data_IF_040389231035
#
_entry.id   IF_040389231035
#
_cell.length_a   1.000
_cell.length_b   1.000
_cell.length_c   1.000
_cell.angle_alpha   90.00
_cell.angle_beta   90.00
_cell.angle_gamma   90.00
#
_symmetry.space_group_name_H-M   'P 1'
#
loop_
_entity.id
_entity.type
_entity.pdbx_description
1 polymer ?
#
# COMPACT_ATOMS: atom_id res chain seq x y z
N UNK A 1 19.22 -17.67 -6.42
CA UNK A 1 20.18 -16.77 -5.57
C UNK A 1 19.47 -15.67 -5.45
N UNK A 2 18.03 -15.98 -4.56
CA UNK A 2 17.72 -15.29 -3.29
C UNK A 2 18.38 -15.60 -1.93
N UNK A 3 19.85 -14.82 -2.03
CA UNK A 3 20.49 -14.96 -0.86
C UNK A 3 19.87 -14.43 0.24
N UNK A 4 19.28 -15.00 1.36
CA UNK A 4 19.09 -14.35 2.64
C UNK A 4 19.43 -12.99 2.53
N UNK A 5 18.89 -11.61 1.78
CA UNK A 5 19.11 -10.52 2.42
C UNK A 5 19.69 -10.02 3.90
N UNK A 6 20.55 -10.45 4.22
CA UNK A 6 21.05 -10.17 5.77
C UNK A 6 21.16 -8.64 6.30
N UNK A 7 20.20 -8.47 7.00
CA UNK A 7 19.89 -7.08 7.87
C UNK A 7 21.37 -6.07 7.52
N UNK A 8 20.97 -4.50 7.12
CA UNK A 8 21.89 -4.03 7.07
C UNK A 8 22.43 -3.61 8.51
N UNK A 9 23.63 -4.19 8.94
CA UNK A 9 24.87 -3.62 8.99
C UNK A 9 24.65 -2.54 9.99
N UNK A 10 25.06 -1.68 11.03
CA UNK A 10 24.61 -0.59 11.09
C UNK A 10 25.13 0.40 10.75
N UNK A 11 26.96 -0.11 9.74
CA UNK A 11 27.51 0.88 8.59
C UNK A 11 27.00 1.09 7.71
N UNK A 12 26.02 0.30 7.11
CA UNK A 12 25.20 0.81 5.95
C UNK A 12 24.16 1.02 5.91
N UNK A 13 23.65 2.14 7.07
CA UNK A 13 22.72 3.09 7.42
C UNK A 13 22.62 4.25 5.93
N UNK A 14 21.47 4.14 5.48
CA UNK A 14 20.93 5.09 4.32
C UNK A 14 20.56 6.50 5.25
N UNK A 15 21.35 7.30 4.17
CA UNK A 15 21.46 8.91 4.76
C UNK A 15 20.44 9.56 4.09
N UNK A 16 19.07 9.50 4.89
CA UNK A 16 17.67 10.34 4.35
C UNK A 16 17.80 11.15 3.94
N UNK A 17 18.77 11.91 4.74
CA UNK A 17 18.52 13.54 4.27
C UNK A 17 19.28 13.53 2.95
N UNK A 18 19.93 12.78 2.22
CA UNK A 18 20.05 13.28 0.81
C UNK A 18 19.07 12.76 0.00
N UNK A 19 18.49 12.02 0.05
CA UNK A 19 17.41 11.54 -1.05
C UNK A 19 16.51 12.31 -1.35
N UNK A 20 15.69 12.64 -2.36
CA UNK A 20 14.96 13.84 -3.19
C UNK A 20 13.76 14.03 -2.27
N UNK A 21 13.26 12.68 -1.81
CA UNK A 21 11.87 13.19 -1.43
C UNK A 21 11.88 13.38 -0.08
N UNK A 22 13.15 13.39 0.59
CA UNK A 22 13.47 13.90 2.49
C UNK A 22 13.18 15.73 2.42
N UNK A 23 12.01 15.61 3.46
CA UNK A 23 12.28 16.90 3.95
C UNK A 23 11.74 17.09 5.59
N UNK A 24 12.21 18.31 5.85
CA UNK A 24 11.81 18.34 7.80
C UNK A 24 10.04 18.39 8.04
N UNK A 25 10.00 16.76 8.75
CA UNK A 25 8.86 16.77 10.02
C UNK A 25 8.77 17.14 10.74
N UNK A 26 7.21 17.60 11.32
CA UNK A 26 7.24 18.22 12.56
C UNK A 26 6.54 16.67 13.24
N UNK A 27 6.82 16.68 14.66
CA UNK A 27 6.80 15.20 15.25
C UNK A 27 6.63 15.95 16.69
N UNK A 28 5.16 15.31 17.30
CA UNK A 28 5.25 15.79 18.50
C UNK A 28 4.79 14.34 19.04
N UNK A 29 4.40 14.04 20.89
CA UNK A 29 4.02 12.87 21.33
C UNK A 29 2.90 13.50 22.57
N UNK A 30 2.26 12.64 22.62
CA UNK A 30 1.20 12.72 23.85
C UNK A 30 1.81 11.29 24.50
N UNK A 31 2.41 11.01 25.09
CA UNK A 31 2.88 10.64 26.52
C UNK A 31 2.77 10.09 27.60
N UNK A 32 2.77 8.82 28.55
CA UNK A 32 2.23 8.69 29.84
C UNK A 32 2.87 9.89 31.14
N UNK A 33 3.93 10.28 30.49
CA UNK A 33 4.57 11.09 32.03
C UNK A 33 5.64 10.67 32.21
N UNK A 34 5.97 9.11 32.42
CA UNK A 34 6.90 8.34 33.20
C UNK A 34 6.58 6.44 32.50
N UNK A 35 8.16 5.68 32.82
CA UNK A 35 8.34 4.16 32.38
C UNK A 35 9.07 4.24 31.06
N UNK A 36 9.03 3.20 30.62
CA UNK A 36 9.72 2.83 29.41
C UNK A 36 9.30 3.14 28.11
N UNK A 37 8.06 3.68 27.77
CA UNK A 37 7.13 3.96 26.92
C UNK A 37 7.97 5.67 26.53
N UNK A 38 7.85 6.54 27.77
CA UNK A 38 8.44 8.02 28.04
C UNK A 38 9.33 7.91 27.54
N UNK A 39 10.43 7.02 28.46
CA UNK A 39 12.01 6.98 27.71
C UNK A 39 12.23 6.57 26.59
N UNK A 40 11.45 5.85 25.64
CA UNK A 40 11.20 5.59 24.16
C UNK A 40 11.29 6.74 23.01
N UNK A 41 9.99 7.38 24.11
CA UNK A 41 9.44 8.53 23.56
C UNK A 41 10.62 9.84 23.26
N UNK A 42 11.26 9.98 24.58
CA UNK A 42 12.16 10.66 24.62
C UNK A 42 13.32 10.73 23.84
N UNK A 43 13.98 9.80 23.77
CA UNK A 43 15.51 9.06 23.13
C UNK A 43 14.36 9.38 21.15
N UNK A 44 13.36 8.53 20.92
CA UNK A 44 13.01 9.01 19.63
C UNK A 44 12.56 10.52 19.51
N UNK A 45 12.48 11.14 20.22
CA UNK A 45 12.57 12.82 19.90
C UNK A 45 13.65 13.87 19.52
N UNK A 46 14.50 13.18 20.59
CA UNK A 46 16.36 13.39 20.25
C UNK A 46 16.83 12.75 19.18
N UNK A 47 16.05 11.61 18.75
CA UNK A 47 16.75 11.52 17.28
C UNK A 47 16.28 11.89 16.37
N UNK A 48 14.58 12.55 16.11
CA UNK A 48 13.99 13.66 15.14
C UNK A 48 14.84 14.80 15.54
N UNK A 49 14.61 15.11 16.18
CA UNK A 49 16.15 16.54 16.55
C UNK A 49 17.03 16.73 16.00
N UNK A 50 18.18 15.38 16.42
CA UNK A 50 19.45 15.11 15.82
C UNK A 50 19.71 14.87 13.88
N UNK A 51 18.33 14.49 13.69
CA UNK A 51 18.35 14.19 12.11
C UNK A 51 17.58 16.16 11.13
N UNK A 52 17.27 17.04 12.38
CA UNK A 52 17.13 18.06 11.99
C UNK A 52 15.61 18.18 11.94
N UNK A 53 14.51 17.35 12.34
CA UNK A 53 13.07 17.49 12.86
C UNK A 53 12.86 18.59 13.40
N UNK A 54 11.69 19.47 13.38
CA UNK A 54 10.92 20.02 14.28
C UNK A 54 10.02 19.08 15.52
N UNK A 55 10.89 18.81 16.47
CA UNK A 55 10.07 18.22 17.81
C UNK A 55 9.32 19.01 18.64
N UNK A 56 7.68 18.77 19.14
CA UNK A 56 7.25 19.16 20.44
C UNK A 56 5.96 20.13 19.38
N UNK A 57 5.05 20.60 20.31
CA UNK A 57 4.32 21.50 19.79
C UNK A 57 5.05 22.75 19.73
N UNK A 58 4.49 23.50 18.41
CA UNK A 58 4.76 24.18 18.25
C UNK A 58 4.25 25.50 18.93
N UNK A 59 5.24 26.66 19.52
CA UNK A 59 5.04 27.38 20.62
C UNK A 59 3.79 28.11 19.17
N UNK A 60 2.62 28.70 20.36
CA UNK A 60 1.62 29.30 19.99
C UNK A 60 2.52 30.61 19.69
N UNK A 61 2.71 31.35 18.20
CA UNK A 61 3.41 32.83 17.98
C UNK A 61 1.52 33.40 17.98
N UNK A 62 1.37 34.47 19.32
CA UNK A 62 0.49 34.88 19.34
C UNK A 62 0.28 35.66 18.59
N UNK A 63 -0.90 35.57 17.37
CA UNK A 63 -1.47 36.79 17.05
C UNK A 63 -1.54 36.21 15.22
N UNK A 64 -0.48 34.89 15.54
CA UNK A 64 -0.83 33.93 13.74
C UNK A 64 -2.08 32.67 14.08
N UNK A 65 -3.40 33.06 13.45
CA UNK A 65 -4.34 32.24 13.73
C UNK A 65 -4.22 31.44 12.76
N UNK A 66 -2.65 30.00 12.38
CA UNK A 66 -2.34 29.52 11.39
C UNK A 66 -2.37 28.28 12.34
N UNK A 67 -3.61 27.39 11.72
CA UNK A 67 -3.13 25.72 12.22
C UNK A 67 -2.02 25.37 12.03
N UNK A 68 -1.11 24.93 12.83
CA UNK A 68 -0.35 23.92 13.01
C UNK A 68 -0.35 22.70 12.32
N UNK A 69 0.05 22.14 11.32
CA UNK A 69 -0.17 20.67 11.01
C UNK A 69 0.89 19.98 11.30
N UNK A 70 0.65 18.91 12.24
CA UNK A 70 1.55 17.80 12.33
C UNK A 70 2.10 16.78 11.16
N UNK A 71 3.24 16.34 10.85
CA UNK A 71 3.57 15.03 10.42
C UNK A 71 3.23 14.16 10.91
N UNK A 72 3.79 13.56 11.85
CA UNK A 72 3.75 12.91 13.07
C UNK A 72 3.39 13.00 14.53
N UNK A 73 2.01 12.25 14.87
CA UNK A 73 2.20 12.24 16.25
C UNK A 73 1.77 11.04 16.80
N UNK A 74 2.74 11.23 17.50
CA UNK A 74 2.55 9.64 18.77
C UNK A 74 1.79 10.02 20.06
N UNK A 75 0.70 8.64 20.10
CA UNK A 75 -0.15 8.39 21.60
C UNK A 75 0.34 7.49 21.89
N UNK A 76 0.59 7.53 22.92
CA UNK A 76 0.63 6.37 23.99
C UNK A 76 -0.72 5.75 24.41
N UNK A 77 -1.13 4.94 24.18
CA UNK A 77 -2.42 4.06 24.63
C UNK A 77 -2.16 3.24 25.64
N UNK A 78 -2.78 3.82 26.82
CA UNK A 78 -2.17 2.56 28.48
C UNK A 78 -2.83 0.83 28.00
N UNK A 79 -2.33 0.16 28.04
CA UNK A 79 -3.07 -1.13 28.26
C UNK A 79 -3.41 -1.57 29.68
N UNK A 80 -4.50 -1.67 30.21
CA UNK A 80 -4.85 -1.85 31.36
C UNK A 80 -3.99 -3.03 32.22
N UNK A 81 -3.82 -3.64 33.29
CA UNK A 81 -2.86 -4.90 33.52
C UNK A 81 -3.99 -5.59 33.60
N UNK A 82 -3.83 -6.66 33.71
CA UNK A 82 -4.73 -8.15 33.53
C UNK A 82 -4.64 -9.49 32.33
N UNK A 83 -5.18 -10.61 33.02
CA UNK A 83 -5.17 -11.31 32.28
C UNK A 83 -5.91 -11.60 30.91
N UNK A 84 -5.31 -12.12 30.17
CA UNK A 84 -6.41 -12.25 28.63
C UNK A 84 -5.44 -11.86 27.78
N UNK A 85 -5.60 -11.30 26.23
CA UNK A 85 -5.01 -10.89 25.01
C UNK A 85 -4.61 -9.69 25.14
N UNK A 86 -3.47 -9.12 24.72
CA UNK A 86 -3.75 -7.41 24.48
C UNK A 86 -4.55 -6.97 23.74
N UNK A 87 -5.70 -7.93 22.66
CA UNK A 87 -6.65 -7.53 22.19
C UNK A 87 -8.04 -7.35 23.49
N UNK A 88 -8.09 -8.33 24.13
CA UNK A 88 -9.09 -7.90 25.31
C UNK A 88 -9.05 -7.31 26.21
N UNK A 89 -7.83 -6.35 26.52
CA UNK A 89 -7.03 -5.59 27.62
C UNK A 89 -7.94 -3.98 26.93
N UNK A 90 -7.33 -3.73 25.55
CA UNK A 90 -7.76 -2.29 24.92
C UNK A 90 -9.17 -2.65 24.36
N UNK A 91 -9.93 -1.86 24.91
CA UNK A 91 -11.08 -1.29 24.94
C UNK A 91 -11.41 -0.38 23.81
N UNK A 92 -12.70 -0.29 23.01
CA UNK A 92 -12.75 0.30 21.89
C UNK A 92 -13.15 1.85 22.54
N UNK A 93 -12.27 2.95 22.36
CA UNK A 93 -12.49 4.52 22.13
C UNK A 93 -13.18 5.09 21.66
N UNK A 94 -14.59 5.63 22.32
CA UNK A 94 -15.70 6.06 21.73
C UNK A 94 -15.47 7.96 22.33
N UNK A 95 -15.70 8.95 21.55
CA UNK A 95 -15.04 8.78 20.07
C UNK A 95 -13.52 8.37 19.86
N UNK A 96 -13.66 8.50 18.24
CA UNK A 96 -12.08 8.01 17.76
C UNK A 96 -10.94 8.72 18.27
N UNK A 97 -10.00 8.38 18.18
CA UNK A 97 -8.80 8.93 18.87
C UNK A 97 -8.82 10.74 18.68
N UNK A 98 -8.31 10.84 17.24
CA UNK A 98 -8.15 12.21 16.77
C UNK A 98 -9.21 12.75 17.39
N UNK A 99 -10.43 12.50 17.16
CA UNK A 99 -12.05 13.36 18.39
C UNK A 99 -11.14 13.80 19.39
N UNK A 100 -11.24 13.17 20.20
CA UNK A 100 -10.76 12.89 21.78
C UNK A 100 -9.64 13.92 21.99
N UNK A 101 -8.52 14.00 20.86
CA UNK A 101 -7.46 14.77 21.22
C UNK A 101 -7.57 15.95 20.58
N UNK A 102 -8.58 16.63 19.66
CA UNK A 102 -9.31 17.77 19.59
C UNK A 102 -9.90 18.27 20.66
N UNK A 103 -10.91 17.38 21.22
CA UNK A 103 -11.64 18.18 22.33
C UNK A 103 -10.75 18.62 23.53
N UNK A 104 -9.69 17.55 23.88
CA UNK A 104 -8.94 17.77 25.13
C UNK A 104 -7.62 18.81 24.37
N UNK A 105 -7.88 19.83 23.18
CA UNK A 105 -6.81 20.57 23.21
C UNK A 105 -5.68 20.16 22.76
N UNK A 106 -5.04 18.77 22.74
CA UNK A 106 -4.01 18.17 22.57
C UNK A 106 -3.52 18.68 21.03
N UNK A 107 -4.46 18.52 20.21
CA UNK A 107 -4.29 18.79 19.19
C UNK A 107 -5.02 20.32 18.30
N UNK A 108 -4.48 21.25 17.96
CA UNK A 108 -5.51 22.20 17.60
C UNK A 108 -5.32 22.48 15.54
N UNK A 109 -4.50 21.35 15.03
CA UNK A 109 -4.73 21.42 13.56
C UNK A 109 -4.62 19.74 13.03
N UNK A 110 -4.36 20.06 11.74
CA UNK A 110 -4.20 18.90 10.69
C UNK A 110 -2.97 17.57 11.48
N UNK A 111 -3.03 16.42 11.52
CA UNK A 111 -1.91 15.51 11.73
C UNK A 111 -2.28 14.87 10.49
N UNK A 112 -0.93 14.44 9.68
CA UNK A 112 -1.06 13.27 8.50
C UNK A 112 -0.87 11.89 9.07
N UNK A 113 0.43 11.59 9.90
CA UNK A 113 0.26 10.39 10.38
C UNK A 113 0.34 10.20 12.24
N UNK A 114 -1.14 9.55 12.62
CA UNK A 114 -1.52 9.72 13.94
C UNK A 114 -1.21 8.27 13.81
N UNK A 115 -0.25 7.97 14.91
CA UNK A 115 0.56 6.28 15.54
C UNK A 115 0.00 6.28 17.05
N UNK A 116 -0.61 5.23 17.05
CA UNK A 116 -0.52 4.71 18.44
C UNK A 116 0.23 3.79 19.09
N UNK A 117 1.02 4.41 19.99
CA UNK A 117 1.77 3.92 20.81
C UNK A 117 1.72 2.91 21.77
N UNK A 118 1.83 1.39 22.00
CA UNK A 118 1.52 0.50 23.02
C UNK A 118 2.89 -0.57 23.66
N UNK A 119 2.68 -0.57 24.57
CA UNK A 119 3.58 -1.65 25.15
C UNK A 119 2.77 -2.46 25.48
N UNK A 120 3.84 -3.72 24.64
CA UNK A 120 3.64 -5.07 24.71
C UNK A 120 4.19 -6.23 25.88
N UNK A 121 4.05 -7.36 26.21
CA UNK A 121 4.38 -8.20 26.96
C UNK A 121 5.50 -9.44 26.12
N UNK A 122 5.47 -9.30 24.85
CA UNK A 122 5.85 -10.73 24.09
C UNK A 122 6.45 -10.13 22.85
N UNK A 123 7.40 -10.35 22.12
CA UNK A 123 8.26 -9.83 20.95
C UNK A 123 6.98 -10.23 20.09
N UNK A 124 7.03 -9.71 19.02
CA UNK A 124 6.01 -9.61 17.59
C UNK A 124 7.27 -10.59 16.26
N UNK A 125 8.61 -10.00 16.32
CA UNK A 125 8.84 -10.31 15.38
C UNK A 125 9.24 -11.93 14.87
N UNK A 126 8.88 -12.51 15.78
CA UNK A 126 8.72 -14.47 15.73
C UNK A 126 7.02 -14.68 15.64
N UNK A 127 6.17 -13.62 15.73
CA UNK A 127 4.88 -13.85 15.11
C UNK A 127 4.46 -14.44 13.94
N UNK A 128 3.50 -14.86 13.56
CA UNK A 128 3.02 -14.94 12.39
C UNK A 128 2.08 -13.44 11.75
N UNK A 129 2.65 -13.66 10.68
CA UNK A 129 2.20 -12.48 10.23
C UNK A 129 0.86 -12.54 10.15
N UNK A 130 -0.09 -13.11 9.88
CA UNK A 130 -1.75 -12.75 9.84
C UNK A 130 -2.19 -12.91 11.34
N UNK A 131 -1.03 -13.13 12.44
CA UNK A 131 -1.57 -12.90 13.69
C UNK A 131 -1.41 -11.43 14.43
N UNK A 132 -0.22 -11.00 13.81
CA UNK A 132 0.82 -9.75 13.89
C UNK A 132 -0.34 -8.23 13.04
N UNK A 133 -0.96 -8.76 11.80
CA UNK A 133 -1.74 -8.09 11.04
C UNK A 133 -3.20 -7.84 11.63
N UNK A 134 -3.85 -8.96 12.05
CA UNK A 134 -5.25 -9.02 13.07
C UNK A 134 -4.51 -7.98 14.12
N UNK A 135 -3.89 -8.23 14.76
CA UNK A 135 -3.13 -7.67 16.40
C UNK A 135 -3.57 -6.23 16.15
N UNK A 136 -2.77 -5.38 15.13
CA UNK A 136 -2.85 -4.43 14.77
C UNK A 136 -4.00 -3.97 14.29
N UNK A 137 -4.67 -4.21 13.08
CA UNK A 137 -5.78 -3.77 12.71
C UNK A 137 -7.29 -3.68 13.68
N UNK A 138 -7.20 -4.66 14.62
CA UNK A 138 -8.14 -4.34 16.10
C UNK A 138 -7.53 -3.21 16.54
N UNK A 139 -6.13 -3.19 17.01
CA UNK A 139 -5.83 -2.00 17.73
C UNK A 139 -6.04 -0.65 16.92
N UNK A 140 -5.73 -0.72 16.08
CA UNK A 140 -5.97 0.73 14.82
C UNK A 140 -7.49 1.24 14.96
N UNK A 141 -8.58 0.08 14.76
CA UNK A 141 -9.78 0.13 14.78
C UNK A 141 -10.82 0.75 16.00
N UNK A 142 -9.98 -0.02 17.40
CA UNK A 142 -10.61 0.30 18.59
C UNK A 142 -9.84 1.87 19.15
N UNK A 143 -8.77 2.40 18.94
CA UNK A 143 -8.40 3.40 18.82
C UNK A 143 -8.93 4.68 17.91
N UNK A 144 -9.04 3.90 17.02
CA UNK A 144 -9.02 5.04 15.34
C UNK A 144 -7.66 5.78 15.17
N UNK A 145 -6.52 5.25 15.30
CA UNK A 145 -4.84 5.16 14.24
C UNK A 145 -4.69 4.50 13.42
N UNK A 146 -4.46 5.11 12.15
CA UNK A 146 -4.38 3.86 11.24
C UNK A 146 -2.92 3.97 11.02
N UNK A 147 -2.14 3.74 11.95
CA UNK A 147 -0.47 3.43 12.03
C UNK A 147 -0.70 2.78 13.56
N UNK A 148 0.20 1.73 13.91
CA UNK A 148 0.18 1.49 15.44
C UNK A 148 1.70 0.87 15.75
N UNK A 149 2.28 1.81 16.76
CA UNK A 149 3.37 0.87 17.41
C UNK A 149 3.83 0.27 18.75
N UNK A 150 4.44 -1.19 18.82
CA UNK A 150 4.12 -1.86 19.36
C UNK A 150 5.89 -1.98 19.88
N UNK A 151 5.88 -1.81 21.42
CA UNK A 151 7.12 -1.67 21.87
C UNK A 151 7.55 -2.81 22.97
N UNK A 152 8.29 -3.84 22.95
CA UNK A 152 8.62 -4.91 23.67
C UNK A 152 9.61 -4.32 25.03
N UNK A 153 9.73 -4.38 26.12
CA UNK A 153 10.66 -3.65 27.11
C UNK A 153 11.02 -4.76 27.75
N UNK A 154 12.03 -4.92 28.39
CA UNK A 154 12.43 -5.99 29.22
C UNK A 154 12.25 -5.58 30.53
N UNK A 155 11.19 -6.48 31.19
CA UNK A 155 10.97 -6.40 32.21
C UNK A 155 11.31 -6.04 33.37
N UNK A 156 12.83 -6.04 33.52
CA UNK A 156 13.97 -5.95 34.68
C UNK A 156 14.54 -4.40 34.61
N UNK A 157 15.04 -4.17 33.11
CA UNK A 157 15.21 -2.74 32.64
C UNK A 157 14.69 -2.05 32.69
N UNK A 158 13.83 -1.67 31.58
CA UNK A 158 12.83 -1.21 31.17
C UNK A 158 13.23 -0.82 29.52
N UNK A 159 14.52 -1.54 29.15
CA UNK A 159 14.78 -0.93 28.14
C UNK A 159 13.85 -1.81 27.06
N UNK A 160 13.44 -0.71 25.68
CA UNK A 160 12.86 -1.39 24.66
C UNK A 160 13.87 -2.69 23.94
N UNK A 161 13.03 -3.68 24.15
CA UNK A 161 14.36 -4.56 23.31
C UNK A 161 13.57 -5.12 21.32
N UNK A 162 12.72 -4.67 21.33
CA UNK A 162 12.04 -4.97 20.13
C UNK A 162 11.08 -3.59 19.69
N UNK A 163 11.09 -3.16 18.92
CA UNK A 163 9.44 -1.93 18.22
C UNK A 163 9.05 -2.77 17.22
N UNK A 164 7.77 -2.90 16.82
CA UNK A 164 7.23 -3.60 15.77
C UNK A 164 6.14 -2.17 15.00
N UNK A 165 6.16 -1.25 14.00
CA UNK A 165 5.56 -0.44 13.47
C UNK A 165 5.04 -1.22 12.60
N UNK A 166 3.11 -1.20 12.42
CA UNK A 166 2.36 -1.54 11.69
C UNK A 166 1.71 -0.43 11.11
N UNK A 167 1.21 -0.87 9.71
CA UNK A 167 0.42 -0.47 9.12
C UNK A 167 -1.00 -0.76 8.80
N UNK A 168 -1.71 -0.44 7.90
CA UNK A 168 -3.23 -0.48 7.51
C UNK A 168 -2.92 -1.63 6.43
N UNK A 169 -2.14 -1.79 5.74
CA UNK A 169 -1.73 -2.70 4.62
C UNK A 169 -1.38 -3.67 4.81
N UNK A 170 -0.69 -4.06 6.19
CA UNK A 170 -0.12 -5.39 6.50
C UNK A 170 1.16 -5.64 6.85
N UNK A 171 2.27 -3.94 6.76
CA UNK A 171 3.13 -3.81 6.96
C UNK A 171 3.77 -3.80 8.43
N UNK A 172 4.51 -4.93 9.19
CA UNK A 172 4.89 -4.86 10.31
C UNK A 172 6.45 -5.22 10.72
N UNK A 173 7.61 -4.73 10.11
CA UNK A 173 8.82 -4.74 10.63
C UNK A 173 8.87 -4.63 11.36
N UNK A 174 9.44 -5.69 12.37
CA UNK A 174 10.03 -5.04 13.97
C UNK A 174 11.78 -5.52 14.12
N UNK A 175 11.70 -4.27 15.10
CA UNK A 175 13.64 -4.11 14.66
C UNK A 175 14.01 -4.24 16.33
N UNK A 176 15.19 -4.68 16.24
CA UNK A 176 15.67 -5.14 17.59
C UNK A 176 16.91 -4.82 18.01
N UNK A 177 17.69 -3.79 16.83
CA UNK A 177 19.07 -3.08 16.86
C UNK A 177 18.34 -1.72 16.45
N UNK A 178 19.67 -0.66 17.21
CA UNK A 178 19.78 0.46 17.10
C UNK A 178 18.12 0.98 16.68
N UNK A 179 17.11 0.60 17.46
CA UNK A 179 15.78 0.38 17.44
C UNK A 179 15.25 2.08 17.43
N UNK A 180 15.64 2.87 17.92
CA UNK A 180 15.19 4.62 17.91
C UNK A 180 15.65 5.11 16.81
N UNK A 181 16.36 5.01 15.77
CA UNK A 181 16.85 5.20 14.92
C UNK A 181 16.43 4.83 13.64
N UNK A 182 16.44 3.21 13.47
CA UNK A 182 15.32 2.84 12.57
C UNK A 182 13.79 2.96 12.74
N UNK A 183 13.29 3.41 13.96
CA UNK A 183 11.93 3.75 13.81
C UNK A 183 11.80 4.84 13.73
N UNK A 184 12.51 5.81 14.24
CA UNK A 184 12.54 7.22 13.72
C UNK A 184 12.82 7.20 12.12
N UNK A 185 13.43 6.79 11.21
CA UNK A 185 13.47 6.37 9.74
C UNK A 185 12.43 6.22 9.12
N UNK A 186 12.01 4.73 9.48
CA UNK A 186 10.46 4.75 8.98
C UNK A 186 9.31 5.75 9.22
N UNK A 187 9.17 6.16 10.22
CA UNK A 187 8.28 7.39 10.74
C UNK A 187 8.66 8.67 9.47
N UNK A 188 9.40 8.83 9.33
CA UNK A 188 10.25 10.08 8.41
C UNK A 188 10.07 9.77 7.03
N UNK A 189 9.91 8.51 6.57
CA UNK A 189 9.45 7.47 5.03
C UNK A 189 7.88 8.26 5.27
N UNK A 190 7.21 7.14 6.09
CA UNK A 190 6.07 7.75 6.26
C UNK A 190 5.39 8.97 6.27
N UNK A 191 5.69 9.42 7.12
CA UNK A 191 5.38 11.07 6.49
C UNK A 191 6.24 11.95 6.02
N UNK A 192 6.68 11.85 5.22
CA UNK A 192 7.50 12.43 3.82
C UNK A 192 6.35 11.94 2.41
N UNK A 193 6.22 10.90 2.84
CA UNK A 193 4.88 10.62 1.44
C UNK A 193 3.48 11.17 1.93
N UNK A 194 2.91 11.80 0.50
CA UNK A 194 1.72 12.36 0.75
C UNK A 194 0.53 11.78 0.10
N UNK A 195 -0.23 11.40 0.28
CA UNK A 195 -1.41 11.17 -0.14
C UNK A 195 -2.09 11.54 -1.40
N UNK A 196 -2.41 10.44 -2.60
CA UNK A 196 -2.85 11.33 -4.12
C UNK A 196 -4.01 11.00 -4.18
N UNK A 197 -4.89 10.37 -3.33
CA UNK A 197 -6.49 10.01 -3.36
C UNK A 197 -7.51 10.94 -3.41
N UNK A 198 -6.87 12.15 -3.32
CA UNK A 198 -8.07 13.48 -3.04
C UNK A 198 -7.28 13.95 -4.68
N UNK A 199 -6.82 13.39 -5.58
CA UNK A 199 -6.16 14.19 -6.82
C UNK A 199 -7.00 13.28 -8.25
N UNK A 200 -8.02 13.19 -7.93
CA UNK A 200 -8.93 12.77 -8.80
C UNK A 200 -9.86 13.83 -9.45
N UNK A 201 -9.63 13.85 -10.71
CA UNK A 201 -10.97 14.19 -11.95
C UNK A 201 -11.73 13.37 -12.26
N UNK A 202 -13.29 13.67 -11.81
CA UNK A 202 -14.46 12.89 -13.20
C UNK A 202 -14.43 13.57 -14.21
N UNK A 203 -14.08 13.24 -15.29
CA UNK A 203 -14.11 13.06 -16.67
C UNK A 203 -15.87 12.11 -17.08
N UNK A 204 -17.39 13.22 -17.01
CA UNK A 204 -18.42 12.55 -17.07
C UNK A 204 -18.61 12.20 -18.80
N UNK A 205 -19.42 10.92 -18.69
CA UNK A 205 -19.50 10.56 -20.17
C UNK A 205 -18.54 10.44 -21.52
N UNK A 206 -17.17 10.34 -20.91
CA UNK A 206 -16.22 9.75 -21.55
C UNK A 206 -16.15 8.75 -22.40
N UNK A 207 -17.03 7.47 -21.92
CA UNK A 207 -17.03 6.05 -22.08
C UNK A 207 -18.53 6.12 -22.34
N UNK A 208 -18.67 5.62 -24.12
CA UNK A 208 -20.27 5.09 -23.79
C UNK A 208 -20.50 3.62 -23.54
N UNK A 209 -21.67 3.77 -23.45
CA UNK A 209 -21.91 2.42 -22.90
C UNK A 209 -21.60 1.61 -23.45
N UNK A 210 -22.01 1.73 -25.35
CA UNK A 210 -21.73 0.57 -26.33
C UNK A 210 -20.49 0.05 -26.50
N UNK A 211 -19.60 1.04 -26.40
CA UNK A 211 -17.75 0.86 -26.57
C UNK A 211 -17.20 -0.38 -24.90
N UNK A 212 -18.30 0.60 -23.76
CA UNK A 212 -17.70 -0.48 -22.69
C UNK A 212 -17.99 -1.84 -22.58
N UNK A 213 -19.80 -1.97 -23.23
CA UNK A 213 -20.38 -3.49 -23.24
C UNK A 213 -19.19 -4.22 -24.07
N UNK A 214 -18.50 -3.87 -25.50
CA UNK A 214 -18.12 -4.13 -26.59
C UNK A 214 -16.59 -4.60 -26.21
N UNK A 215 -16.21 -3.77 -25.28
CA UNK A 215 -14.62 -3.94 -24.87
C UNK A 215 -15.18 -5.31 -23.79
N UNK A 216 -13.19 -6.02 -23.62
CA UNK A 216 -13.32 -7.21 -23.06
C UNK A 216 -12.62 -7.53 -21.73
N UNK A 217 -12.23 -5.99 -21.37
CA UNK A 217 -11.22 -5.77 -20.42
C UNK A 217 -12.25 -5.82 -18.83
N UNK A 218 -13.68 -5.08 -18.98
CA UNK A 218 -14.34 -5.81 -17.82
C UNK A 218 -14.92 -6.92 -17.51
N UNK A 219 -14.90 -8.36 -18.10
CA UNK A 219 -15.34 -9.63 -18.36
C UNK A 219 -14.10 -9.91 -17.56
N UNK A 220 -12.92 -9.91 -18.40
CA UNK A 220 -11.75 -9.97 -18.15
C UNK A 220 -11.26 -10.02 -16.78
N UNK A 221 -11.30 -8.96 -16.84
CA UNK A 221 -11.06 -8.69 -15.02
C UNK A 221 -11.90 -9.13 -13.85
N UNK A 222 -12.96 -9.65 -14.48
CA UNK A 222 -14.16 -10.19 -13.56
C UNK A 222 -13.90 -11.75 -13.06
N UNK A 223 -13.27 -12.28 -14.30
CA UNK A 223 -12.71 -13.70 -14.69
C UNK A 223 -11.42 -13.79 -13.98
N UNK A 224 -10.23 -13.02 -13.81
CA UNK A 224 -9.62 -12.52 -13.20
C UNK A 224 -9.50 -12.59 -11.75
N UNK A 225 -10.43 -12.16 -11.55
CA UNK A 225 -11.24 -12.02 -9.82
C UNK A 225 -11.38 -12.97 -9.26
N UNK A 226 -12.05 -13.80 -9.66
CA UNK A 226 -12.74 -15.20 -9.41
C UNK A 226 -11.43 -16.00 -9.58
N UNK A 227 -10.47 -16.17 -9.70
CA UNK A 227 -9.21 -16.93 -10.11
C UNK A 227 -8.57 -16.87 -9.24
N UNK A 228 -7.96 -15.35 -9.15
CA UNK A 228 -7.26 -14.92 -7.62
C UNK A 228 -7.94 -15.26 -6.18
N UNK A 229 -9.14 -15.14 -6.37
CA UNK A 229 -9.73 -15.39 -5.51
C UNK A 229 -9.70 -16.98 -4.81
N UNK A 230 -9.64 -17.62 -6.38
CA UNK A 230 -9.64 -19.56 -5.72
C UNK A 230 -8.01 -19.55 -5.60
N UNK A 231 -7.34 -18.79 -6.36
CA UNK A 231 -5.74 -18.88 -6.16
C UNK A 231 -5.22 -18.64 -4.38
N UNK A 232 -6.11 -17.85 -3.38
CA UNK A 232 -5.98 -17.37 -2.15
C UNK A 232 -4.89 -16.01 -2.57
N UNK A 233 -4.63 -15.35 -3.89
CA UNK A 233 -4.15 -14.21 -3.87
C UNK A 233 -4.97 -12.86 -3.40
N UNK A 234 -6.56 -13.17 -3.35
CA UNK A 234 -7.23 -11.85 -2.74
C UNK A 234 -7.80 -12.67 -1.13
N UNK A 235 -7.76 -11.96 -0.34
CA UNK A 235 -8.52 -11.92 0.71
C UNK A 235 -9.89 -11.86 0.75
N UNK A 236 -11.23 -11.90 1.71
CA UNK A 236 -11.89 -11.49 1.70
C UNK A 236 -11.74 -10.06 2.10
N UNK A 237 -13.08 -9.07 1.92
CA UNK A 237 -13.12 -7.73 1.84
C UNK A 237 -13.39 -7.62 3.52
N UNK A 238 -12.60 -6.66 3.88
CA UNK A 238 -12.46 -6.29 5.34
C UNK A 238 -13.69 -5.53 5.92
N UNK A 239 -14.30 -5.85 6.99
CA UNK A 239 -16.06 -4.62 6.98
C UNK A 239 -15.16 -3.80 8.56
N UNK A 240 -15.25 -2.84 8.76
CA UNK A 240 -14.93 -2.38 10.13
C UNK A 240 -16.01 -3.11 11.19
N UNK A 241 -16.94 -3.11 10.97
CA UNK A 241 -18.08 -3.65 11.70
C UNK A 241 -16.86 -5.57 12.39
N UNK A 242 -16.03 -6.05 11.58
CA UNK A 242 -15.45 -7.08 12.13
C UNK A 242 -14.42 -6.69 12.88
N UNK A 243 -14.13 -5.93 13.18
CA UNK A 243 -12.99 -5.03 14.40
C UNK A 243 -13.52 -4.53 15.42
N UNK A 244 -14.86 -3.66 15.27
CA UNK A 244 -15.23 -3.14 16.18
C UNK A 244 -16.75 -2.92 16.30
N UNK A 245 -17.87 -2.56 17.74
CA UNK A 245 -18.88 -2.56 17.59
C UNK A 245 -19.33 -1.70 16.77
N UNK A 246 -20.59 -2.40 16.60
CA UNK A 246 -21.46 -1.45 15.48
C UNK A 246 -21.38 0.07 15.47
N UNK A 247 -21.77 0.22 16.56
CA UNK A 247 -21.52 2.05 17.26
C UNK A 247 -20.43 2.56 16.42
N UNK A 248 -19.64 1.96 17.16
CA UNK A 248 -17.86 2.75 16.48
C UNK A 248 -18.04 2.52 15.13
N UNK A 249 -18.81 1.57 14.26
CA UNK A 249 -18.47 1.16 12.82
C UNK A 249 -18.86 2.54 12.15
N UNK A 250 -20.44 2.73 12.91
CA UNK A 250 -21.14 3.90 12.72
C UNK A 250 -20.63 4.97 12.54
N UNK A 251 -20.00 5.39 13.56
CA UNK A 251 -19.48 6.75 13.47
C UNK A 251 -17.95 6.78 12.35
N UNK A 252 -16.87 5.47 12.38
CA UNK A 252 -16.24 5.61 11.31
C UNK A 252 -16.76 5.84 10.02
N UNK A 253 -18.03 4.95 9.53
CA UNK A 253 -18.61 5.62 8.23
C UNK A 253 -19.33 7.29 8.26
N UNK A 254 -19.65 8.04 9.77
CA UNK A 254 -19.75 9.09 9.54
C UNK A 254 -19.26 10.06 9.63
N UNK A 255 -18.18 10.00 9.87
CA UNK A 255 -17.00 10.68 10.22
C UNK A 255 -15.75 10.90 9.42
N UNK A 256 -15.34 9.41 8.84
CA UNK A 256 -14.68 9.11 8.22
C UNK A 256 -14.33 9.21 6.44
N UNK A 257 -15.88 8.20 6.25
CA UNK A 257 -16.64 7.72 5.47
C UNK A 257 -16.51 6.18 5.42
N UNK A 258 -15.26 5.59 6.16
CA UNK A 258 -15.07 4.33 6.26
C UNK A 258 -15.80 3.43 6.59
N UNK A 259 -15.87 2.23 5.82
CA UNK A 259 -16.98 1.54 5.74
C UNK A 259 -16.25 -0.09 6.08
N UNK A 260 -14.96 -0.25 5.38
CA UNK A 260 -14.26 -1.38 5.11
C UNK A 260 -13.40 -1.08 4.03
N UNK A 261 -12.86 -2.46 3.92
CA UNK A 261 -11.52 -2.00 2.86
C UNK A 261 -11.73 -3.43 1.95
N UNK A 262 -10.81 -3.63 0.26
CA UNK A 262 -10.40 -4.62 -0.07
C UNK A 262 -8.76 -4.42 -0.53
N UNK A 263 -8.13 -5.76 -0.18
CA UNK A 263 -6.86 -5.81 -0.73
C UNK A 263 -6.65 -6.29 -2.14
N UNK A 264 -5.61 -5.89 -2.43
CA UNK A 264 -4.81 -6.49 -3.89
C UNK A 264 -5.87 -5.24 -4.97
N UNK A 265 -5.18 -5.67 -6.27
CA UNK A 265 -5.37 -5.02 -7.26
C UNK A 265 -5.82 -5.58 -8.72
N UNK A 266 -6.20 -5.31 -9.90
CA UNK A 266 -6.17 -5.36 -10.81
C UNK A 266 -6.50 -4.78 -12.16
N UNK A 267 -5.71 -4.75 -13.18
CA UNK A 267 -5.54 -3.82 -14.25
C UNK A 267 -5.47 -4.42 -15.80
N UNK A 268 -6.14 -3.85 -16.50
CA UNK A 268 -5.88 -4.18 -17.76
C UNK A 268 -5.55 -3.08 -18.47
N UNK A 269 -4.69 -2.76 -19.97
CA UNK A 269 -5.05 -1.65 -20.31
C UNK A 269 -5.61 -2.14 -21.43
N UNK A 270 -6.67 -1.50 -22.20
CA UNK A 270 -7.76 -1.80 -23.23
C UNK A 270 -7.57 -1.05 -24.58
N UNK A 271 -6.89 -1.39 -25.84
CA UNK A 271 -6.61 -0.55 -26.59
C UNK A 271 -7.93 -0.12 -27.40
N UNK A 272 -9.13 -0.59 -27.28
CA UNK A 272 -10.57 -0.60 -28.04
C UNK A 272 -10.94 1.01 -27.32
N UNK A 273 -10.61 0.84 -25.61
CA UNK A 273 -11.06 2.06 -25.28
C UNK A 273 -9.80 3.13 -25.38
N UNK A 274 -8.47 3.15 -25.47
CA UNK A 274 -7.44 3.62 -25.11
C UNK A 274 -7.05 4.08 -23.72
N UNK A 275 -7.58 3.02 -22.40
CA UNK A 275 -7.52 3.74 -21.54
C UNK A 275 -7.33 2.44 -20.50
N UNK A 276 -7.31 2.56 -19.24
CA UNK A 276 -6.90 1.62 -18.44
C UNK A 276 -8.03 1.31 -17.56
N UNK A 277 -8.36 -0.59 -17.76
CA UNK A 277 -9.75 -0.70 -16.81
C UNK A 277 -8.59 -0.80 -15.73
N UNK A 278 -9.36 -0.63 -14.26
CA UNK A 278 -9.21 -1.18 -12.76
C UNK A 278 -10.01 -1.91 -12.18
N UNK A 279 -9.85 -2.49 -11.20
CA UNK A 279 -10.59 -2.67 -10.15
C UNK A 279 -10.90 -1.53 -9.68
N UNK A 280 -12.73 -1.45 -9.47
CA UNK A 280 -13.31 -0.83 -8.05
C UNK A 280 -12.57 -0.44 -6.75
N UNK A 281 -12.16 0.60 -5.91
CA UNK A 281 -12.10 0.97 -5.04
C UNK A 281 -12.91 -0.27 -3.53
N UNK A 282 -12.25 -0.93 -2.48
CA UNK A 282 -13.28 -1.78 -1.44
C UNK A 282 -14.00 -0.45 -0.67
N UNK A 283 -14.32 0.35 -1.05
CA UNK A 283 -14.87 1.44 -0.43
C UNK A 283 -16.19 1.66 -0.71
N UNK A 284 -16.39 1.11 -2.00
CA UNK A 284 -17.49 0.91 -2.98
C UNK A 284 -18.00 -0.44 -2.12
N UNK A 285 -17.96 -1.26 -1.46
CA UNK A 285 -18.39 -2.78 -1.12
C UNK A 285 -18.10 -3.63 -2.24
N UNK A 286 -17.49 -3.68 -3.20
CA UNK A 286 -17.05 -4.41 -4.25
C UNK A 286 -15.72 -5.78 -3.61
N UNK A 287 -16.23 -7.06 -3.87
CA UNK A 287 -15.49 -8.14 -3.75
C UNK A 287 -15.05 -8.29 -4.83
N UNK A 288 -13.65 -7.98 -5.13
CA UNK A 288 -12.58 -8.43 -5.83
C UNK A 288 -12.42 -9.78 -6.23
N UNK A 289 -13.03 -10.65 -5.26
CA UNK A 289 -12.82 -11.89 -5.73
C UNK A 289 -14.33 -12.50 -6.85
N UNK A 290 -15.13 -11.36 -6.50
CA UNK A 290 -16.62 -11.92 -7.55
C UNK A 290 -17.34 -10.69 -8.10
N UNK A 291 -16.17 -10.07 -8.86
CA UNK A 291 -16.12 -9.11 -9.92
C UNK A 291 -17.53 -9.07 -10.47
N UNK A 292 -18.26 -7.91 -10.81
CA UNK A 292 -19.19 -8.06 -11.84
C UNK A 292 -18.57 -7.16 -13.13
N UNK A 293 -19.02 -6.99 -14.80
CA UNK A 293 -18.66 -5.88 -15.29
C UNK A 293 -18.23 -4.52 -14.57
N UNK A 294 -19.74 -4.00 -13.95
CA UNK A 294 -19.69 -2.63 -13.49
C UNK A 294 -18.95 -2.71 -12.35
N UNK A 295 -18.33 -3.55 -11.70
CA UNK A 295 -17.41 -3.65 -10.36
C UNK A 295 -15.86 -3.05 -10.89
N UNK A 296 -15.57 -2.55 -12.24
CA UNK A 296 -14.26 -1.86 -13.06
C UNK A 296 -14.65 -0.41 -12.76
N UNK A 297 -13.73 0.61 -13.07
CA UNK A 297 -13.17 1.62 -13.62
C UNK A 297 -12.55 1.61 -14.31
N UNK A 298 -13.16 2.80 -15.66
CA UNK A 298 -11.72 3.23 -16.50
C UNK A 298 -10.92 4.29 -16.10
N UNK A 299 -10.13 4.21 -16.67
CA UNK A 299 -9.26 5.58 -15.67
C UNK A 299 -8.11 5.72 -17.30
N UNK A 300 -7.68 7.43 -17.08
CA UNK A 300 -6.84 7.78 -18.21
C UNK A 300 -5.35 7.17 -17.39
N UNK A 301 -4.79 6.38 -18.58
CA UNK A 301 -3.69 5.79 -18.35
C UNK A 301 -2.47 6.66 -18.51
N UNK A 302 -2.65 7.99 -18.46
CA UNK A 302 -1.69 8.94 -18.09
C UNK A 302 -2.10 9.84 -17.09
N UNK A 303 -0.99 10.28 -16.68
CA UNK A 303 -2.02 11.70 -15.06
C UNK A 303 -1.36 12.88 -15.64
N UNK A 304 -2.43 13.83 -15.62
CA UNK A 304 -3.16 15.33 -16.11
C UNK A 304 -2.70 15.81 -14.89
N UNK A 305 -0.92 16.62 -14.84
CA UNK A 305 -0.61 17.31 -14.00
C UNK A 305 -1.01 16.59 -12.69
N UNK A 306 -0.63 15.42 -12.62
CA UNK A 306 -0.37 14.32 -11.48
C UNK A 306 -1.66 14.02 -10.88
N UNK A 307 -3.02 14.27 -11.61
CA UNK A 307 -4.33 14.22 -11.15
C UNK A 307 -4.74 12.88 -12.12
N UNK A 308 -5.53 11.99 -11.26
CA UNK A 308 -5.76 10.86 -11.79
C UNK A 308 -7.21 11.02 -12.97
N UNK A 309 -7.26 10.77 -13.94
CA UNK A 309 -8.69 11.29 -14.92
C UNK A 309 -9.66 9.72 -14.60
N UNK A 310 -10.76 9.90 -13.87
CA UNK A 310 -11.48 8.61 -14.36
C UNK A 310 -12.58 9.48 -15.28
N UNK A 311 -12.47 8.41 -16.31
CA UNK A 311 -13.25 8.49 -17.39
C UNK A 311 -14.72 7.29 -17.32
N UNK A 312 -15.60 8.26 -16.85
CA UNK A 312 -17.09 7.28 -16.29
C UNK A 312 -17.76 7.13 -17.97
N UNK A 313 -18.50 6.13 -17.11
CA UNK A 313 -19.20 5.25 -18.91
C UNK A 313 -20.44 6.09 -18.41
N UNK A 314 -21.43 6.57 -19.37
CA UNK A 314 -22.18 7.23 -19.71
C UNK A 314 -23.57 6.37 -19.00
N UNK A 315 -24.58 7.35 -17.97
CA UNK A 315 -25.87 6.73 -17.84
C UNK A 315 -24.91 5.45 -16.48
N UNK A 316 -24.07 5.15 -15.81
CA UNK A 316 -23.24 4.29 -15.50
C UNK A 316 -22.89 5.52 -13.73
N UNK A 317 -23.35 4.42 -12.34
CA UNK A 317 -23.28 4.97 -11.26
C UNK A 317 -21.55 5.19 -11.04
N UNK A 318 -21.46 6.55 -10.01
CA UNK A 318 -20.03 6.94 -9.68
C UNK A 318 -19.00 6.00 -8.82
N UNK A 319 -18.22 5.41 -9.53
CA UNK A 319 -17.47 4.36 -8.81
C UNK A 319 -15.72 5.30 -8.82
N UNK A 320 -15.35 4.99 -7.26
CA UNK A 320 -13.69 5.28 -7.45
C UNK A 320 -12.87 4.03 -7.96
N UNK A 321 -11.95 4.40 -8.73
CA UNK A 321 -10.76 3.27 -8.83
C UNK A 321 -10.33 3.01 -7.69
N UNK A 322 -9.49 1.88 -7.70
CA UNK A 322 -8.22 1.31 -6.26
C UNK A 322 -7.72 2.75 -6.22
N UNK A 323 -7.27 2.61 -4.92
CA UNK A 323 -6.00 4.18 -4.28
C UNK A 323 -4.46 3.38 -5.18
N UNK A 324 -4.31 1.84 -5.65
CA UNK A 324 -3.21 2.06 -6.75
C UNK A 324 -3.52 2.35 -7.89
N UNK A 325 -4.43 3.14 -8.72
CA UNK A 325 -4.42 3.27 -10.04
C UNK A 325 -3.26 4.28 -10.31
N UNK A 326 -3.50 5.11 -9.24
CA UNK A 326 -1.83 6.11 -9.29
C UNK A 326 -0.71 5.47 -9.98
N UNK A 327 -0.43 4.58 -9.27
CA UNK A 327 0.94 3.83 -8.88
C UNK A 327 0.83 3.05 -10.55
N UNK A 328 -0.13 2.34 -10.83
CA UNK A 328 -0.41 1.77 -12.15
C UNK A 328 -0.51 2.35 -13.14
N UNK A 329 -1.28 4.16 -13.35
CA UNK A 329 -0.67 4.97 -14.40
C UNK A 329 0.59 5.74 -14.12
N UNK A 330 1.41 5.95 -13.35
CA UNK A 330 2.84 6.49 -13.20
C UNK A 330 3.94 5.44 -14.10
N UNK A 331 3.43 3.80 -13.55
CA UNK A 331 3.92 2.72 -13.86
C UNK A 331 3.96 2.35 -16.07
N UNK A 332 2.58 2.99 -16.17
CA UNK A 332 1.95 2.53 -17.63
C UNK A 332 2.50 3.75 -18.12
N UNK A 333 2.99 5.07 -17.84
CA UNK A 333 3.91 5.95 -18.36
C UNK A 333 4.88 5.97 -18.39
N UNK A 334 5.28 4.94 -17.77
CA UNK A 334 6.68 4.97 -17.48
C UNK A 334 7.12 4.02 -18.48
N UNK A 335 6.58 2.72 -18.64
CA UNK A 335 6.57 1.86 -20.07
C UNK A 335 7.33 2.84 -21.38
N UNK A 336 7.67 1.73 -22.38
CA UNK A 336 8.03 2.50 -23.03
C UNK A 336 6.40 2.06 -24.43
N UNK A 337 6.38 2.42 -25.58
CA UNK A 337 5.40 2.05 -26.34
C UNK A 337 5.51 1.39 -27.41
N UNK A 338 4.77 0.25 -27.62
CA UNK A 338 4.71 -0.66 -28.79
C UNK A 338 3.60 -0.44 -29.55
N UNK A 339 3.62 -0.82 -30.94
CA UNK A 339 2.49 -0.65 -31.69
C UNK A 339 1.60 -2.45 -31.80
N UNK A 340 0.39 -2.45 -31.86
CA UNK A 340 -0.45 -3.38 -31.95
C UNK A 340 -1.47 -3.30 -32.68
N UNK A 341 -2.02 -4.41 -33.14
CA UNK A 341 -3.02 -4.38 -34.54
C UNK A 341 -4.10 -5.46 -34.06
N UNK A 342 -5.02 -5.25 -34.71
CA UNK A 342 -6.15 -6.91 -34.47
C UNK A 342 -5.53 -8.02 -35.48
N UNK A 343 -5.23 -8.99 -35.09
CA UNK A 343 -5.59 -9.93 -35.82
C UNK A 343 -6.95 -10.59 -36.95
N UNK A 344 -7.07 -11.78 -37.22
CA UNK A 344 -7.77 -12.18 -37.97
C UNK A 344 -8.97 -12.44 -37.13
N UNK A 345 -8.54 -12.90 -35.58
CA UNK A 345 -9.67 -13.23 -34.56
C UNK A 345 -9.90 -11.80 -33.85
N UNK A 346 -9.57 -10.83 -34.69
CA UNK A 346 -10.36 -9.33 -33.85
C UNK A 346 -9.12 -9.43 -32.54
N UNK A 347 -8.35 -10.24 -32.43
CA UNK A 347 -7.47 -9.81 -31.08
C UNK A 347 -6.18 -9.02 -31.13
N UNK A 348 -6.42 -8.25 -29.58
CA UNK A 348 -4.60 -7.36 -30.47
C UNK A 348 -3.53 -8.50 -30.20
N UNK A 349 -2.35 -7.92 -30.84
CA UNK A 349 -1.32 -8.33 -30.66
C UNK A 349 -0.11 -7.44 -31.26
N UNK A 350 0.90 -7.60 -30.65
CA UNK A 350 2.07 -7.08 -30.97
C UNK A 350 2.31 -6.67 -32.48
N UNK A 351 2.36 -5.61 -32.87
CA UNK A 351 2.74 -5.62 -34.43
C UNK A 351 3.36 -4.18 -34.69
N UNK A 352 4.90 -4.47 -35.35
CA UNK A 352 5.71 -3.53 -35.58
C UNK A 352 4.39 -2.47 -36.42
N UNK A 353 4.21 -2.73 -37.56
CA UNK A 353 3.37 -2.22 -38.75
C UNK A 353 2.40 -1.86 -38.02
N UNK A 354 1.38 -2.15 -37.15
CA UNK A 354 0.43 -1.63 -36.45
C UNK A 354 0.50 -0.15 -36.46
N UNK A 355 -0.81 0.14 -35.93
CA UNK A 355 -1.47 1.61 -36.22
C UNK A 355 -1.92 1.65 -35.03
N UNK A 356 -2.06 1.20 -33.63
CA UNK A 356 -2.68 1.60 -32.32
C UNK A 356 -1.18 1.58 -31.62
N UNK A 357 -0.74 2.56 -31.20
CA UNK A 357 0.26 2.75 -30.04
C UNK A 357 -0.71 2.41 -28.53
N UNK A 358 0.00 1.62 -27.44
CA UNK A 358 -0.32 0.94 -26.37
C UNK A 358 1.74 1.20 -25.60
N UNK A 359 1.21 0.99 -23.93
CA UNK A 359 2.00 0.94 -23.21
C UNK A 359 2.77 -0.52 -23.37
N UNK A 360 4.23 -0.75 -23.41
CA UNK A 360 4.38 -2.68 -23.54
C UNK A 360 3.53 -2.99 -22.20
N UNK A 361 3.32 -2.69 -20.88
CA UNK A 361 2.99 -3.23 -20.11
C UNK A 361 1.12 -3.26 -20.81
N UNK A 362 0.70 -4.62 -20.92
CA UNK A 362 -0.69 -5.17 -21.42
C UNK A 362 -1.85 -5.17 -19.88
N UNK A 363 -1.16 -5.51 -19.08
CA UNK A 363 -1.73 -5.63 -17.87
C UNK A 363 -0.73 -6.04 -16.26
N UNK A 364 -1.83 -6.33 -15.20
CA UNK A 364 -0.69 -6.81 -13.92
C UNK A 364 -2.05 -6.96 -12.82
N UNK A 365 -1.58 -7.41 -11.42
CA UNK A 365 -2.04 -7.36 -10.33
C UNK A 365 -1.18 -6.99 -9.55
N UNK A 366 -1.93 -6.80 -8.23
CA UNK A 366 -1.38 -6.30 -6.92
C UNK A 366 -1.66 -7.44 -6.15
N UNK A 367 -1.07 -8.00 -5.17
CA UNK A 367 -1.59 -9.36 -3.98
C UNK A 367 -0.66 -8.84 -2.75
N UNK A 368 -1.60 -9.21 -1.75
CA UNK A 368 -1.17 -9.46 -0.53
C UNK A 368 -0.02 -10.81 -0.40
N UNK A 369 0.70 -11.04 -0.59
CA UNK A 369 1.24 -12.17 -0.42
C UNK A 369 2.81 -12.45 -0.43
N UNK A 370 3.81 -13.15 0.35
CA UNK A 370 5.15 -12.81 0.22
C UNK A 370 5.70 -14.05 -0.94
N UNK A 371 6.23 -14.01 -1.92
CA UNK A 371 6.97 -15.38 -2.88
C UNK A 371 8.13 -16.03 -2.48
N UNK A 372 8.44 -17.19 -1.82
CA UNK A 372 9.62 -17.66 -1.92
C UNK A 372 10.11 -18.37 -2.79
N UNK A 373 9.59 -18.30 -3.86
CA UNK A 373 10.93 -18.57 -5.24
C UNK A 373 10.12 -17.98 -6.45
N UNK A 374 10.81 -17.91 -7.72
CA UNK A 374 9.99 -17.51 -9.40
C UNK A 374 10.92 -17.84 -10.57
N UNK A 375 10.58 -18.55 -11.04
CA UNK A 375 11.71 -19.05 -12.07
C UNK A 375 11.27 -17.71 -12.80
N UNK A 376 13.03 -17.56 -13.33
CA UNK A 376 13.46 -16.41 -13.40
C UNK A 376 13.85 -16.14 -15.20
N UNK A 377 13.09 -17.85 -15.46
CA UNK A 377 13.24 -18.40 -17.40
C UNK A 377 12.04 -17.33 -17.69
N UNK A 378 10.99 -18.10 -16.81
CA UNK A 378 9.50 -16.91 -17.02
C UNK A 378 9.43 -15.68 -16.75
N UNK A 379 9.95 -15.36 -15.86
CA UNK A 379 9.06 -13.73 -14.93
C UNK A 379 10.62 -13.15 -14.31
N UNK A 380 10.77 -12.04 -14.77
CA UNK A 380 11.98 -11.26 -14.31
C UNK A 380 11.30 -10.63 -12.93
N UNK A 381 12.51 -11.18 -12.07
CA UNK A 381 12.12 -10.72 -10.53
C UNK A 381 12.97 -9.39 -10.19
N UNK A 382 12.34 -8.14 -9.72
CA UNK A 382 13.18 -6.71 -9.84
C UNK A 382 13.00 -6.47 -8.63
N UNK A 383 14.22 -6.53 -8.27
CA UNK A 383 14.94 -6.23 -6.23
C UNK A 383 14.07 -4.45 -5.87
N UNK A 384 13.80 -4.68 -4.68
CA UNK A 384 13.57 -3.47 -4.40
C UNK A 384 14.96 -2.34 -4.45
N UNK A 385 14.28 -1.34 -4.56
CA UNK A 385 15.70 -0.35 -4.88
C UNK A 385 15.64 0.51 -3.72
N UNK A 386 16.14 -0.22 -2.47
CA UNK A 386 16.61 0.38 -1.28
C UNK A 386 17.50 1.28 -0.86
N UNK A 387 18.06 2.07 -2.22
CA UNK A 387 19.56 2.89 -2.23
C UNK A 387 18.04 4.42 -2.40
N UNK A 388 17.30 4.47 -2.99
CA UNK A 388 16.38 5.77 -3.19
C UNK A 388 15.48 5.63 -2.36
N UNK A 389 14.79 4.52 -2.12
CA UNK A 389 13.45 3.96 -1.35
C UNK A 389 13.63 3.05 -0.31
N UNK A 390 14.39 3.61 1.08
CA UNK A 390 15.11 2.49 1.86
C UNK A 390 14.10 1.69 2.55
N UNK A 391 12.91 2.05 3.16
CA UNK A 391 11.29 1.73 3.42
C UNK A 391 10.41 1.44 2.93
N UNK A 392 9.58 0.68 3.10
CA UNK A 392 8.10 0.99 2.20
C UNK A 392 7.16 1.87 2.32
N UNK A 393 6.08 2.40 1.51
CA UNK A 393 5.58 3.32 1.32
C UNK A 393 4.02 3.06 1.27
N UNK A 394 3.33 3.27 2.27
CA UNK A 394 1.36 3.06 1.53
C UNK A 394 0.98 3.06 0.16
N UNK A 395 0.27 2.18 0.00
CA UNK A 395 -0.25 2.83 -1.68
C UNK A 395 -1.42 3.21 -1.38
N UNK A 396 -1.27 4.40 -2.43
CA UNK A 396 -2.04 5.52 -2.64
C UNK A 396 -1.50 7.15 -2.17
N UNK A 397 0.32 6.76 -2.20
CA UNK A 397 1.29 7.57 -2.26
C UNK A 397 2.06 8.48 -3.03
N UNK A 398 2.06 9.82 -3.05
CA UNK A 398 3.24 9.89 -4.13
C UNK A 398 4.64 9.36 -4.41
N UNK A 399 5.30 8.77 -2.97
CA UNK A 399 6.14 8.05 -3.20
C UNK A 399 6.30 6.46 -3.76
N UNK A 400 4.64 5.59 -3.55
CA UNK A 400 4.61 4.61 -3.96
C UNK A 400 4.33 4.63 -5.55
N UNK A 401 3.90 5.94 -5.69
CA UNK A 401 3.72 6.42 -7.16
C UNK A 401 5.06 6.76 -8.08
N UNK A 402 6.30 6.88 -7.36
CA UNK A 402 7.39 7.60 -8.18
C UNK A 402 7.92 5.79 -7.46
N UNK A 403 8.32 5.09 -7.05
CA UNK A 403 8.22 3.63 -6.90
C UNK A 403 8.20 2.82 -8.06
N UNK A 404 6.60 2.62 -7.99
CA UNK A 404 5.90 2.25 -9.21
C UNK A 404 6.82 2.38 -10.94
N UNK A 405 7.47 3.89 -11.06
CA UNK A 405 7.64 4.10 -12.27
C UNK A 405 9.15 3.76 -12.45
N UNK A 406 9.99 3.88 -11.18
CA UNK A 406 11.56 3.81 -11.24
C UNK A 406 11.47 2.55 -11.11
N UNK A 407 10.76 1.52 -10.59
CA UNK A 407 10.33 0.23 -10.73
C UNK A 407 10.80 -0.53 -12.14
N UNK A 408 9.89 -0.13 -13.09
CA UNK A 408 9.51 0.12 -14.66
C UNK A 408 10.68 0.44 -15.46
N UNK A 409 11.11 1.63 -14.84
CA UNK A 409 12.43 1.44 -15.76
C UNK A 409 13.69 1.28 -15.74
N UNK A 410 13.74 0.51 -14.72
CA UNK A 410 14.79 -0.93 -14.17
C UNK A 410 14.95 -2.10 -14.20
N UNK A 411 13.12 -2.28 -15.14
CA UNK A 411 13.15 -3.67 -15.60
C UNK A 411 13.85 -4.21 -17.10
N UNK A 412 14.48 -5.17 -17.01
CA UNK A 412 14.92 -5.60 -18.51
C UNK A 412 13.83 -5.88 -19.49
N UNK A 413 12.99 -6.62 -19.08
CA UNK A 413 12.02 -7.13 -19.95
C UNK A 413 10.98 -6.66 -20.74
N UNK A 414 11.04 -5.04 -19.38
CA UNK A 414 10.44 -3.88 -20.19
C UNK A 414 11.00 -2.84 -21.24
N UNK A 415 12.00 -3.02 -21.07
CA UNK A 415 13.19 -1.90 -21.52
C UNK A 415 14.15 -2.46 -22.67
N UNK A 416 13.85 -3.94 -22.84
CA UNK A 416 14.80 -4.55 -23.73
C UNK A 416 13.99 -5.81 -24.67
N UNK A 417 13.60 -4.60 -25.95
CA UNK A 417 12.76 -5.61 -27.00
C UNK A 417 13.68 -6.81 -27.38
N UNK A 418 14.66 -7.32 -27.15
CA UNK A 418 15.08 -8.86 -27.62
C UNK A 418 14.81 -9.66 -25.63
N UNK A 419 14.45 -9.46 -24.92
CA UNK A 419 14.21 -10.01 -23.70
C UNK A 419 13.16 -10.43 -23.56
N UNK A 420 13.12 -12.12 -24.11
CA UNK A 420 11.58 -12.84 -24.42
C UNK A 420 10.85 -13.12 -23.00
N UNK A 421 10.99 -12.62 -21.96
CA UNK A 421 10.13 -13.19 -20.70
C UNK A 421 8.68 -12.15 -20.68
N UNK A 422 7.19 -12.24 -20.69
CA UNK A 422 6.48 -12.12 -20.99
C UNK A 422 6.08 -11.14 -19.78
N UNK A 423 6.72 -11.35 -18.75
CA UNK A 423 6.16 -11.32 -17.14
C UNK A 423 7.35 -10.49 -16.34
N UNK A 424 6.81 -9.68 -15.56
CA UNK A 424 7.59 -8.69 -14.38
C UNK A 424 7.17 -8.75 -13.23
N UNK A 425 7.73 -9.16 -11.99
CA UNK A 425 7.50 -9.07 -11.25
C UNK A 425 8.23 -7.94 -10.16
N UNK A 426 7.92 -7.80 -8.91
CA UNK A 426 8.50 -7.15 -7.96
C UNK A 426 7.95 -7.32 -6.31
N UNK A 427 8.44 -7.10 -4.86
CA UNK A 427 8.08 -6.98 -4.01
C UNK A 427 7.79 -5.81 -3.89
N UNK A 428 6.55 -5.43 -3.29
CA UNK A 428 6.27 -4.11 -2.32
C UNK A 428 6.72 -4.35 -0.89
N UNK A 429 7.42 -3.65 -0.56
CA UNK A 429 8.13 -3.90 1.21
C UNK A 429 7.34 -3.36 1.79
N UNK A 430 7.34 -4.40 2.74
CA UNK A 430 6.09 -4.88 3.79
C UNK A 430 4.87 -4.82 3.55
N UNK A 431 4.27 -4.79 2.36
CA UNK A 431 2.80 -4.58 1.75
C UNK A 431 2.67 -6.40 0.85
N UNK A 432 3.11 -6.63 -0.25
CA UNK A 432 2.63 -7.68 -1.22
C UNK A 432 3.82 -7.57 -2.14
N UNK A 433 2.73 -8.06 -3.53
CA UNK A 433 3.69 -8.13 -4.49
C UNK A 433 2.95 -7.52 -5.72
N UNK A 434 3.83 -6.61 -6.58
CA UNK A 434 3.16 -6.43 -8.09
C UNK A 434 3.75 -7.24 -9.24
N UNK A 435 2.77 -7.90 -10.06
CA UNK A 435 2.97 -8.59 -11.14
C UNK A 435 2.77 -7.77 -12.53
N UNK A 436 3.30 -7.94 -13.75
CA UNK A 436 2.95 -7.79 -14.83
C UNK A 436 2.94 -8.60 -15.68
N UNK A 437 2.01 -8.40 -17.22
CA UNK A 437 2.12 -9.03 -18.04
C UNK A 437 2.37 -8.05 -19.32
N UNK A 438 2.82 -8.67 -20.16
CA UNK A 438 3.32 -7.93 -21.22
C UNK A 438 3.08 -7.89 -22.52
N UNK A 439 3.18 -6.86 -23.55
CA UNK A 439 2.75 -7.24 -24.67
C UNK A 439 3.78 -8.33 -25.10
N UNK A 440 3.55 -9.47 -25.55
CA UNK A 440 4.65 -9.86 -26.21
C UNK A 440 4.28 -11.33 -26.98
N UNK A 441 4.89 -11.88 -28.35
CA UNK A 441 3.96 -12.52 -29.30
C UNK A 441 3.29 -14.19 -28.78
N UNK A 442 3.86 -14.24 -27.40
CA UNK A 442 3.54 -15.78 -26.85
C UNK A 442 2.50 -15.65 -25.52
N UNK A 443 2.71 -14.39 -25.11
CA UNK A 443 1.09 -14.08 -24.29
C UNK A 443 -0.14 -14.72 -24.81
N UNK A 444 -1.10 -15.41 -23.84
CA UNK A 444 -2.71 -15.92 -24.02
C UNK A 444 -3.43 -14.78 -24.68
N UNK A 445 -3.91 -14.99 -25.85
CA UNK A 445 -5.43 -13.89 -25.98
C UNK A 445 -6.21 -13.35 -25.22
N UNK A 446 -6.56 -14.22 -23.65
CA UNK A 446 -6.57 -13.37 -22.56
C UNK A 446 -5.72 -12.70 -21.59
N UNK A 447 -5.92 -11.43 -21.61
CA UNK A 447 -4.97 -10.90 -20.35
C UNK A 447 -5.38 -11.50 -18.80
N UNK A 448 -4.10 -11.35 -18.07
CA UNK A 448 -3.71 -12.09 -16.90
C UNK A 448 -4.02 -13.55 -16.93
N UNK A 449 -4.50 -13.91 -17.85
CA UNK A 449 -4.56 -15.58 -17.69
C UNK A 449 -3.18 -16.36 -17.90
N UNK A 450 -1.87 -15.72 -18.66
CA UNK A 450 -0.85 -16.56 -18.66
C UNK A 450 -0.43 -15.63 -17.40
N UNK A 451 -0.83 -14.65 -16.39
CA UNK A 451 0.20 -14.54 -15.51
C UNK A 451 -0.32 -15.28 -14.24
N UNK A 452 -1.31 -14.99 -13.90
CA UNK A 452 -2.43 -16.33 -13.21
C UNK A 452 -1.53 -17.63 -13.30
N UNK A 453 -1.58 -18.16 -14.70
CA UNK A 453 -1.14 -19.69 -14.70
C UNK A 453 0.85 -19.53 -14.11
N UNK A 454 1.23 -18.42 -13.93
CA UNK A 454 2.43 -18.69 -13.35
C UNK A 454 2.37 -18.89 -11.59
N UNK A 455 1.12 -18.64 -10.90
CA UNK A 455 1.06 -18.88 -9.61
C UNK A 455 0.05 -19.87 -9.16
N UNK A 456 -0.55 -20.72 -10.93
CA UNK A 456 -1.43 -21.68 -10.60
C UNK A 456 -0.59 -22.82 -10.18
N UNK A 457 -0.89 -23.87 -9.40
CA UNK A 457 0.31 -25.08 -8.64
C UNK A 457 -0.38 -25.96 -9.84
N UNK A 458 -1.27 -26.09 -10.47
CA UNK A 458 -2.04 -26.74 -11.14
C UNK A 458 -1.84 -26.53 -12.66
N UNK A 459 -1.15 -25.43 -13.25
CA UNK A 459 -0.59 -24.16 -14.06
C UNK A 459 0.62 -24.43 -14.18
N UNK A 460 1.39 -23.25 -14.42
CA UNK A 460 2.62 -23.40 -14.53
C UNK A 460 3.56 -23.07 -13.41
N UNK A 461 3.22 -23.37 -12.42
CA UNK A 461 3.87 -22.98 -11.19
C UNK A 461 5.12 -22.36 -10.88
N UNK A 462 4.88 -21.21 -11.62
CA UNK A 462 6.47 -20.60 -11.92
C UNK A 462 6.63 -19.28 -10.88
N UNK A 463 5.62 -19.54 -10.02
CA UNK A 463 5.63 -18.40 -8.67
C UNK A 463 5.55 -19.50 -7.66
N UNK A 464 6.17 -19.70 -6.54
CA UNK A 464 5.55 -20.40 -5.12
C UNK A 464 5.37 -19.34 -4.41
N UNK A 465 4.23 -18.88 -3.46
CA UNK A 465 4.04 -18.25 -2.46
C UNK A 465 3.16 -18.53 -1.69
N UNK A 466 3.24 -17.64 -0.26
CA UNK A 466 2.61 -18.09 0.75
C UNK A 466 1.10 -16.33 1.21
N UNK A 467 -0.05 -17.52 1.19
CA UNK A 467 -0.92 -16.18 1.48
C UNK A 467 -1.14 -16.43 3.09
N UNK A 468 -0.18 -17.03 3.70
CA UNK A 468 -0.55 -16.45 5.09
C UNK A 468 0.86 -15.53 5.63
N UNK A 469 1.85 -15.09 4.37
CA UNK A 469 3.05 -14.43 4.76
C UNK A 469 3.29 -12.74 4.10
N UNK A 470 3.58 -11.82 4.11
CA UNK A 470 3.94 -11.06 3.73
C UNK A 470 5.63 -10.53 4.29
N UNK A 471 6.96 -10.58 3.21
CA UNK A 471 8.01 -10.33 4.07
C UNK A 471 8.12 -9.42 4.34
N UNK A 472 8.71 -8.92 5.68
CA UNK A 472 9.12 -7.65 6.46
C UNK A 472 10.58 -7.59 6.33
N UNK A 473 11.24 -7.32 5.30
CA UNK A 473 12.48 -6.84 5.81
C UNK A 473 13.29 -5.70 6.39
N UNK A 474 13.90 -5.99 7.29
CA UNK A 474 14.30 -4.87 8.27
C UNK A 474 15.68 -4.12 7.46
#
# INVERSE_FOLDING_TARGET
>A
MLDTWHGTDAADRFDLTALPWWRVCRVDAVAPGEGPVQDFIDDLGKAFAGQGHEVGRPRSVAGAGRRVELDVLLVHIPVPPGPGTLLDRVQEQYPPLMVNLRRSGDVRGGVRNLVGVFEVDEPLAGAKHLEVVQLARVLMARVGAPKTLFLYPDPQTGQILEATLCTMEGGHPSVTTDIVADIRDRLVAAACATEVNDRLDQVPDAVQPTAFDAARSPRVLAAAGRRMGRLGLLPPPHRVTDYVSVSMAAAYQRYLGIKGFSEGMMFVYDPDLQALVVTASGSFEVDKRDLKPEDVVVVDHQLDGGRLRVLSVAGAGVKGPSVEAWEVCSLMAAAPKIRVSKDASGIWRPDPDGTVEVPAVRGGLHAHVGVDEADETLIESIAPDRAAYPYGFGCGTDLMVDVAAATVRRSQAINDAADSRSYVRWPMLYHGEMALELWTPDVPDEPLTGLLDLFDPAGRAAIAFRTDNVDQPV
#
